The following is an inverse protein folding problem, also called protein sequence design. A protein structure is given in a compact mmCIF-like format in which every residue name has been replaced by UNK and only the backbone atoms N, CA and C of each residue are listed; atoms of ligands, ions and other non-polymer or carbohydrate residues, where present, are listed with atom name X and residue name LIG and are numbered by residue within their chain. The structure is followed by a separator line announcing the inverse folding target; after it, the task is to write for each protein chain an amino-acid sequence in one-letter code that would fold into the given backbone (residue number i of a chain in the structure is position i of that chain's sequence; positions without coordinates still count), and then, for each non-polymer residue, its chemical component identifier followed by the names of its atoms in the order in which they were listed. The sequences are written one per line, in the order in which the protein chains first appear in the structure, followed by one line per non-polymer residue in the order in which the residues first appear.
data_IF_949619110890
#
_entry.id   IF_949619110890
#
_cell.length_a   1.000
_cell.length_b   1.000
_cell.length_c   1.000
_cell.angle_alpha   90.00
_cell.angle_beta   90.00
_cell.angle_gamma   90.00
#
_symmetry.space_group_name_H-M   'P 1'
#
loop_
_entity.id
_entity.type
_entity.pdbx_description
1 polymer ?
#
# COMPACT_ATOMS: atom_id res chain seq x y z
N UNK A 1 12.34 -4.20 -15.77
CA UNK A 1 11.41 -3.72 -15.08
C UNK A 1 12.05 -3.51 -13.72
N UNK A 2 12.21 -2.10 -12.92
CA UNK A 2 12.74 -1.76 -11.95
C UNK A 2 11.41 -1.94 -10.52
N UNK A 3 12.74 -2.58 -9.65
CA UNK A 3 11.57 -2.95 -8.57
C UNK A 3 13.09 -2.16 -7.54
N UNK A 4 12.18 -1.64 -6.41
CA UNK A 4 12.72 -0.66 -5.32
C UNK A 4 12.05 -0.97 -4.33
N UNK A 5 13.08 -1.12 -2.75
CA UNK A 5 12.20 -0.79 -1.47
C UNK A 5 11.44 0.60 -1.37
N UNK A 6 10.72 0.56 -0.93
CA UNK A 6 10.02 1.50 -0.29
C UNK A 6 9.25 1.66 1.14
N UNK A 7 8.94 2.69 1.66
CA UNK A 7 7.80 2.82 2.83
C UNK A 7 6.25 2.87 2.48
N UNK A 8 5.60 2.64 3.02
CA UNK A 8 4.21 2.99 2.86
C UNK A 8 4.13 4.16 2.65
N UNK A 9 4.50 4.80 3.74
CA UNK A 9 4.74 6.59 3.43
C UNK A 9 5.32 7.48 2.43
N UNK A 10 6.49 7.01 1.84
CA UNK A 10 7.12 7.21 0.32
C UNK A 10 6.23 6.99 -0.50
N UNK A 11 5.80 5.59 -0.54
CA UNK A 11 4.52 5.75 -1.41
C UNK A 11 3.40 6.30 -1.96
N UNK A 12 2.65 6.72 -0.76
CA UNK A 12 1.64 7.61 -0.50
C UNK A 12 1.75 9.44 -0.49
N UNK A 13 3.18 9.72 -0.22
CA UNK A 13 3.40 11.20 -0.64
C UNK A 13 3.53 11.69 -1.60
N UNK A 14 3.23 12.77 -1.78
CA UNK A 14 3.42 13.65 -2.84
C UNK A 14 2.35 13.57 -3.43
N UNK A 15 2.54 14.39 -5.00
CA UNK A 15 1.12 14.15 -6.09
C UNK A 15 1.12 13.20 -6.79
N UNK A 16 1.22 12.20 -6.19
CA UNK A 16 1.06 10.58 -6.92
C UNK A 16 -0.55 10.21 -6.76
N UNK A 17 -1.08 9.59 -7.99
CA UNK A 17 -2.44 9.13 -8.14
C UNK A 17 -2.48 7.46 -8.17
N UNK A 18 -3.10 7.06 -7.33
CA UNK A 18 -2.63 5.51 -7.83
C UNK A 18 -4.55 5.02 -8.63
N UNK A 19 -4.07 4.36 -9.35
CA UNK A 19 -5.54 3.97 -10.25
C UNK A 19 -5.95 2.58 -10.62
N UNK A 20 -7.16 2.10 -9.91
CA UNK A 20 -7.04 0.52 -9.77
C UNK A 20 -8.02 0.43 -11.40
N UNK A 21 -7.42 -0.24 -12.26
CA UNK A 21 -7.80 -0.43 -13.58
C UNK A 21 -9.00 -1.07 -13.41
N UNK A 22 -10.33 -0.89 -14.27
CA UNK A 22 -11.46 -1.45 -14.44
C UNK A 22 -11.68 -3.05 -14.98
N UNK A 23 -10.64 -3.58 -15.56
CA UNK A 23 -10.16 -5.21 -15.46
C UNK A 23 -9.75 -5.69 -14.03
N UNK A 24 -9.42 -5.00 -13.58
CA UNK A 24 -8.77 -5.57 -11.99
C UNK A 24 -10.38 -6.11 -11.50
N UNK A 25 -9.95 -6.99 -10.40
CA UNK A 25 -11.29 -7.78 -9.59
C UNK A 25 -11.37 -6.42 -8.62
N UNK A 26 -12.94 -6.83 -7.88
CA UNK A 26 -13.18 -6.54 -6.99
C UNK A 26 -12.29 -6.27 -5.93
N UNK A 27 -12.66 -5.03 -4.82
CA UNK A 27 -12.38 -5.44 -3.39
C UNK A 27 -12.43 -7.05 -2.73
N UNK A 28 -12.01 -7.99 -2.24
CA UNK A 28 -12.23 -9.30 -1.71
C UNK A 28 -11.95 -9.41 -0.62
N UNK A 29 -10.83 -8.90 0.06
CA UNK A 29 -10.35 -9.07 1.49
C UNK A 29 -11.50 -8.88 2.59
N UNK A 30 -11.71 -10.20 3.13
CA UNK A 30 -12.37 -10.61 4.48
C UNK A 30 -11.66 -10.18 5.96
N UNK A 31 -12.57 -10.48 6.23
CA UNK A 31 -11.67 -10.37 8.00
C UNK A 31 -10.66 -11.26 8.23
N UNK A 32 -10.35 -12.36 7.70
CA UNK A 32 -9.07 -13.20 7.80
C UNK A 32 -8.32 -12.31 7.57
N UNK A 33 -7.64 -11.95 6.13
CA UNK A 33 -6.81 -10.82 6.05
C UNK A 33 -6.70 -9.56 6.48
N UNK A 34 -7.79 -9.06 7.04
CA UNK A 34 -7.61 -8.20 7.81
C UNK A 34 -7.32 -8.28 8.86
N UNK A 35 -7.20 -9.17 9.50
CA UNK A 35 -7.22 -9.71 10.54
C UNK A 35 -5.24 -9.71 10.89
N UNK A 36 -4.61 -9.81 9.60
CA UNK A 36 -3.71 -10.40 9.36
C UNK A 36 -2.66 -9.34 9.22
N UNK A 37 -3.30 -8.90 8.25
CA UNK A 37 -2.42 -7.42 8.06
C UNK A 37 -2.79 -6.25 9.53
N UNK A 38 -3.40 -6.34 10.28
CA UNK A 38 -3.45 -5.57 11.65
C UNK A 38 -2.36 -6.10 12.56
N UNK A 39 -2.55 -7.69 12.69
CA UNK A 39 -1.92 -8.27 13.77
C UNK A 39 0.03 -7.36 12.83
N UNK A 40 0.47 -8.07 11.77
CA UNK A 40 1.77 -7.20 11.52
C UNK A 40 1.50 -6.61 12.33
N UNK A 41 0.62 -5.19 11.82
CA UNK A 41 0.86 -3.51 12.44
C UNK A 41 0.62 -3.69 14.26
N UNK A 42 -0.13 -4.33 14.67
CA UNK A 42 0.28 -4.28 16.21
C UNK A 42 1.68 -5.02 16.69
N UNK A 43 2.19 -5.86 15.91
CA UNK A 43 3.52 -6.69 16.44
C UNK A 43 5.04 -5.19 16.51
N UNK A 44 4.70 -4.84 15.16
CA UNK A 44 5.91 -3.92 15.19
C UNK A 44 5.80 -2.67 15.71
N UNK A 45 4.45 -2.32 16.31
CA UNK A 45 3.89 -1.53 17.41
C UNK A 45 4.59 -2.22 18.52
N UNK A 46 4.34 -3.15 19.58
CA UNK A 46 4.68 -3.42 20.33
C UNK A 46 6.01 -3.64 20.43
N UNK A 47 6.57 -4.41 19.86
CA UNK A 47 8.16 -4.10 19.67
C UNK A 47 8.82 -3.22 19.98
N UNK A 48 8.03 -1.92 19.48
CA UNK A 48 8.93 -0.53 19.60
C UNK A 48 8.01 -0.04 20.66
N UNK A 49 7.39 -0.48 21.43
CA UNK A 49 7.10 0.17 22.41
C UNK A 49 7.74 0.18 23.82
N UNK A 50 8.08 -1.95 24.00
CA UNK A 50 9.16 -2.61 24.52
C UNK A 50 10.82 -1.84 23.89
N UNK A 51 10.82 -0.88 23.84
CA UNK A 51 12.06 -0.30 23.20
C UNK A 51 13.04 -1.46 22.31
N UNK A 52 12.41 -2.73 21.65
CA UNK A 52 13.50 -3.35 20.68
C UNK A 52 13.49 -2.11 19.37
N UNK A 53 14.73 -2.43 18.76
CA UNK A 53 14.49 -2.26 17.42
C UNK A 53 13.54 -1.93 16.17
N UNK A 54 13.08 -1.38 16.04
CA UNK A 54 12.01 -1.91 15.03
C UNK A 54 12.16 -2.09 14.15
N UNK A 55 12.07 -4.10 13.89
CA UNK A 55 12.48 -4.39 12.44
C UNK A 55 11.85 -3.67 11.58
N UNK A 56 12.71 -3.63 10.27
CA UNK A 56 11.21 -3.69 8.90
C UNK A 56 10.78 -4.86 8.64
N UNK A 57 9.45 -4.37 8.49
CA UNK A 57 8.09 -5.75 8.37
C UNK A 57 8.18 -5.41 6.79
N UNK A 58 8.26 -6.88 6.01
CA UNK A 58 7.89 -6.50 4.69
C UNK A 58 6.10 -7.29 4.30
N UNK A 59 5.56 -5.98 3.98
CA UNK A 59 4.04 -5.83 3.57
C UNK A 59 3.41 -6.50 2.36
N UNK A 60 4.76 -6.87 1.75
CA UNK A 60 4.98 -7.90 0.03
C UNK A 60 4.38 -6.28 -0.45
N UNK A 61 4.74 -6.98 -2.31
CA UNK A 61 4.79 -6.32 -3.42
C UNK A 61 3.74 -5.75 -4.23
N UNK A 62 4.01 -3.94 -4.53
CA UNK A 62 3.06 -3.80 -5.48
C UNK A 62 3.26 -3.33 -6.28
N UNK A 63 2.73 -3.77 -7.33
CA UNK A 63 3.51 -3.50 -8.81
C UNK A 63 2.35 -2.25 -9.96
N UNK A 64 3.52 -1.72 -10.41
CA UNK A 64 2.77 -0.34 -10.85
C UNK A 64 3.18 -0.26 -12.32
N UNK A 65 2.23 0.48 -13.15
CA UNK A 65 2.70 1.24 -14.80
C UNK A 65 2.19 2.73 -14.55
N UNK A 66 2.84 3.40 -15.58
CA UNK A 66 2.51 4.53 -15.44
C UNK A 66 1.18 4.70 -16.68
N UNK A 67 0.91 5.40 -16.04
CA UNK A 67 -0.73 5.85 -16.25
C UNK A 67 -0.44 7.01 -17.37
N UNK A 68 -1.41 7.30 -17.96
CA UNK A 68 -1.78 8.55 -18.63
C UNK A 68 -1.78 10.18 -17.87
N UNK A 69 -0.86 10.82 -17.91
CA UNK A 69 -1.11 12.33 -17.38
C UNK A 69 -2.42 12.55 -17.57
N UNK A 70 -3.04 13.19 -16.80
CA UNK A 70 -4.23 14.11 -16.97
C UNK A 70 -4.15 15.26 -16.97
N UNK A 71 -4.65 16.56 -17.15
CA UNK A 71 -5.08 17.79 -16.97
C UNK A 71 -4.67 17.71 -15.62
N UNK A 72 -3.49 18.78 -15.47
CA UNK A 72 -3.16 19.38 -14.07
C UNK A 72 -1.81 18.39 -13.31
N UNK A 73 -1.07 17.81 -14.39
CA UNK A 73 0.10 17.55 -14.15
C UNK A 73 0.21 16.17 -13.22
N UNK A 74 -0.19 15.99 -12.99
CA UNK A 74 -0.24 15.06 -11.36
C UNK A 74 0.50 13.70 -12.33
N UNK A 75 0.77 12.74 -11.51
CA UNK A 75 1.44 11.86 -12.12
C UNK A 75 0.54 10.69 -11.83
N UNK A 76 0.32 9.62 -12.48
CA UNK A 76 -1.06 8.69 -12.03
C UNK A 76 -0.16 6.68 -12.56
N UNK A 77 -0.63 6.32 -11.79
CA UNK A 77 0.04 5.20 -11.89
C UNK A 77 -0.95 4.42 -11.46
N UNK A 78 -0.95 3.17 -12.68
CA UNK A 78 -2.04 2.06 -12.69
C UNK A 78 -1.53 0.76 -11.73
N UNK A 79 -2.15 0.57 -10.70
CA UNK A 79 -2.28 -0.73 -9.64
C UNK A 79 -2.53 -1.98 -10.62
N UNK A 80 -1.14 -2.81 -10.87
CA UNK A 80 -1.57 -4.36 -11.51
C UNK A 80 -1.54 -5.08 -10.45
N UNK A 81 -0.79 -5.06 -9.51
CA UNK A 81 -1.16 -5.60 -8.09
C UNK A 81 -0.71 -5.73 -7.26
N UNK A 82 -1.01 -5.74 -6.31
CA UNK A 82 -0.74 -5.16 -4.66
C UNK A 82 -2.22 -4.56 -4.57
N UNK A 83 -3.31 -4.50 -5.20
CA UNK A 83 -4.21 -3.50 -4.96
C UNK A 83 -5.55 -3.75 -3.37
N UNK A 84 -5.64 -5.25 -2.78
CA UNK A 84 -6.51 -5.22 -1.64
C UNK A 84 -5.69 -4.43 -0.65
N UNK A 85 -4.23 -5.26 -0.56
CA UNK A 85 -3.73 -4.31 0.42
C UNK A 85 -3.17 -3.15 0.64
N UNK A 86 -2.80 -2.33 -0.55
CA UNK A 86 -2.62 -0.99 -1.18
C UNK A 86 -4.31 0.01 -0.45
N UNK A 87 -5.86 -0.86 -1.03
CA UNK A 87 -6.50 -0.10 -0.90
C UNK A 87 -6.98 -0.11 0.54
N UNK A 88 -6.85 -1.31 1.16
CA UNK A 88 -6.74 -1.33 2.76
C UNK A 88 -6.00 -0.60 3.82
N UNK A 89 -4.33 -0.41 3.13
CA UNK A 89 -3.63 0.66 3.83
C UNK A 89 -4.54 1.98 3.15
N UNK A 90 -4.66 2.60 2.55
CA UNK A 90 -5.44 3.96 2.36
C UNK A 90 -6.32 4.00 2.73
N UNK A 91 -7.68 3.13 3.24
CA UNK A 91 -8.66 3.18 3.94
C UNK A 91 -8.37 3.74 5.07
N UNK A 92 -7.88 2.95 6.02
CA UNK A 92 -6.43 3.08 7.42
C UNK A 92 -6.42 4.71 7.51
N UNK A 93 -5.44 4.64 6.78
CA UNK A 93 -4.84 6.19 6.80
C UNK A 93 -5.85 7.07 6.71
N UNK A 94 -7.04 7.29 5.73
CA UNK A 94 -8.28 8.19 5.68
C UNK A 94 -8.83 8.29 6.70
N UNK A 95 -9.18 7.30 7.50
CA UNK A 95 -10.42 7.37 8.64
C UNK A 95 -9.73 8.31 9.74
#
# INVERSE_FOLDING_TARGET
MHAQETTFKELVQGEKQYQVPLYQRTYSWQREQLQQLWGDVQELVEEQLEGRAPAAHFLGSVVLAPGRITAGGMQRWLVVDGQQRLTTLMLAFTA
#
